data_IF_805864837221
#
_entry.id   IF_805864837221
#
_cell.length_a   1.000
_cell.length_b   1.000
_cell.length_c   1.000
_cell.angle_alpha   90.00
_cell.angle_beta   90.00
_cell.angle_gamma   90.00
#
_symmetry.space_group_name_H-M   'P 1'
#
loop_
_entity.id
_entity.type
_entity.pdbx_description
1 polymer ?
#
# COMPACT_ATOMS: atom_id res chain seq x y z
N UNK A 1 -10.97 5.22 42.56
CA UNK A 1 -9.40 5.28 42.20
C UNK A 1 -9.23 4.46 40.83
N UNK A 2 -9.29 4.85 39.77
CA UNK A 2 -8.82 4.01 39.24
C UNK A 2 -7.44 3.18 39.08
N UNK A 3 -7.62 2.07 39.31
CA UNK A 3 -6.82 0.77 39.48
C UNK A 3 -5.83 0.67 38.06
N UNK A 4 -4.95 1.76 37.34
CA UNK A 4 -3.86 1.57 36.65
C UNK A 4 -3.19 -0.18 36.98
N UNK A 5 -3.86 -1.19 36.37
CA UNK A 5 -3.08 -2.75 36.49
C UNK A 5 -1.49 -2.15 35.70
N UNK A 6 -0.76 -1.22 36.46
CA UNK A 6 0.63 -1.59 35.27
C UNK A 6 1.66 -2.82 35.63
N UNK A 7 2.04 -2.93 34.32
CA UNK A 7 2.74 -4.44 34.22
C UNK A 7 3.88 -4.52 35.60
N UNK A 8 4.34 -5.61 36.59
CA UNK A 8 5.34 -4.91 36.90
C UNK A 8 6.71 -4.57 35.92
N UNK A 9 7.40 -3.89 36.51
CA UNK A 9 8.86 -3.32 35.71
C UNK A 9 9.38 -4.42 35.59
N UNK A 10 9.48 -4.64 34.00
CA UNK A 10 10.35 -5.57 33.57
C UNK A 10 9.47 -6.77 32.90
N UNK A 11 8.33 -6.87 33.09
CA UNK A 11 7.20 -7.45 32.22
C UNK A 11 7.27 -7.12 30.78
N UNK A 12 7.48 -7.87 29.38
CA UNK A 12 7.23 -7.74 28.63
C UNK A 12 5.57 -7.35 27.85
N UNK A 13 5.59 -6.58 27.10
CA UNK A 13 4.08 -5.72 26.81
C UNK A 13 2.96 -6.88 25.64
N UNK A 14 3.68 -7.69 25.78
CA UNK A 14 2.82 -8.78 24.84
C UNK A 14 2.51 -9.65 26.13
N UNK A 15 2.59 -9.42 26.84
CA UNK A 15 2.94 -10.51 28.61
C UNK A 15 1.36 -9.70 29.24
N UNK A 16 0.29 -10.62 29.73
CA UNK A 16 -0.65 -9.47 31.06
C UNK A 16 -0.42 -9.86 31.92
N UNK A 17 0.69 -11.28 32.54
CA UNK A 17 0.74 -11.82 33.82
C UNK A 17 1.82 -12.08 34.11
N UNK A 18 3.45 -11.62 34.55
CA UNK A 18 4.74 -12.46 34.58
C UNK A 18 5.06 -12.78 35.77
N UNK A 19 5.70 -13.77 35.97
CA UNK A 19 6.26 -14.39 37.08
C UNK A 19 7.57 -13.63 37.49
N UNK A 20 8.11 -12.95 36.70
CA UNK A 20 9.25 -12.10 37.17
C UNK A 20 9.98 -11.05 36.31
N UNK A 21 10.88 -10.25 36.03
CA UNK A 21 11.41 -9.34 34.76
C UNK A 21 11.97 -10.31 34.09
N UNK A 22 11.86 -9.81 32.53
CA UNK A 22 12.17 -10.28 31.42
C UNK A 22 11.09 -11.23 30.43
N UNK A 23 11.16 -11.15 29.14
CA UNK A 23 10.39 -11.25 28.11
C UNK A 23 10.10 -12.96 28.11
N UNK A 24 11.32 -13.94 28.80
CA UNK A 24 10.85 -14.89 29.14
C UNK A 24 10.13 -15.38 30.09
N UNK A 25 9.64 -14.58 31.12
CA UNK A 25 8.39 -15.01 32.39
C UNK A 25 7.61 -14.64 32.07
N UNK A 26 6.66 -14.58 31.13
CA UNK A 26 5.64 -14.47 30.85
C UNK A 26 4.34 -15.95 31.27
N UNK A 27 3.74 -15.72 32.52
CA UNK A 27 2.36 -16.53 32.42
C UNK A 27 1.31 -16.81 31.75
N UNK A 28 0.83 -15.72 30.94
CA UNK A 28 -0.44 -14.93 30.42
C UNK A 28 -0.33 -14.24 29.55
N UNK A 29 -0.06 -14.14 28.19
CA UNK A 29 -0.08 -13.90 26.95
C UNK A 29 -1.51 -12.41 26.85
N UNK A 30 -1.31 -11.43 26.07
CA UNK A 30 -2.04 -10.39 25.67
C UNK A 30 -2.75 -11.44 24.21
N UNK A 31 -4.47 -10.66 24.00
CA UNK A 31 -4.98 -11.13 23.18
C UNK A 31 -3.84 -10.82 21.57
N UNK A 32 -3.88 -12.20 21.15
CA UNK A 32 -3.16 -11.72 19.44
C UNK A 32 -1.72 -12.41 19.72
N UNK A 33 -0.99 -13.24 20.87
CA UNK A 33 0.08 -13.76 21.18
C UNK A 33 -0.08 -14.54 21.74
N UNK A 34 0.69 -16.00 21.23
CA UNK A 34 0.85 -17.00 21.63
C UNK A 34 1.78 -17.64 22.37
N UNK A 35 1.41 -18.88 23.42
CA UNK A 35 2.42 -18.51 24.77
C UNK A 35 3.14 -20.10 23.82
N UNK A 36 4.84 -19.37 24.00
CA UNK A 36 5.29 -20.69 23.24
C UNK A 36 6.66 -20.78 24.57
N UNK A 37 6.36 -21.78 25.30
CA UNK A 37 7.48 -22.21 26.32
C UNK A 37 7.06 -20.52 27.66
N UNK A 38 7.35 -19.46 27.67
CA UNK A 38 7.61 -18.85 28.81
C UNK A 38 7.36 -17.43 27.94
N UNK A 39 8.13 -17.44 26.47
CA UNK A 39 7.52 -16.10 25.82
C UNK A 39 5.90 -15.66 25.11
N UNK A 40 5.74 -14.89 24.74
CA UNK A 40 4.24 -14.39 23.71
C UNK A 40 5.23 -14.05 23.34
N UNK A 41 4.69 -15.15 21.89
CA UNK A 41 5.32 -14.72 20.35
C UNK A 41 3.69 -14.14 19.79
N UNK A 42 4.13 -12.82 18.23
CA UNK A 42 2.79 -12.36 18.05
C UNK A 42 2.27 -13.72 16.93
N UNK A 43 0.60 -13.59 17.28
CA UNK A 43 0.14 -14.53 16.43
C UNK A 43 -0.13 -13.86 14.74
N UNK A 44 0.92 -14.75 13.94
CA UNK A 44 0.63 -13.89 11.85
C UNK A 44 -0.65 -14.72 11.97
N UNK A 45 -2.05 -13.64 11.97
CA UNK A 45 -2.95 -13.66 11.49
C UNK A 45 -3.19 -13.89 10.36
N UNK A 46 -2.47 -13.17 9.66
CA UNK A 46 -2.39 -12.95 7.99
C UNK A 46 -1.94 -14.57 7.01
N UNK A 47 -0.99 -14.78 7.99
CA UNK A 47 -0.55 -16.19 7.36
C UNK A 47 -1.23 -17.58 8.06
N UNK A 48 -1.84 -17.92 9.60
CA UNK A 48 -2.53 -18.58 10.10
C UNK A 48 -3.96 -18.99 9.96
N UNK A 49 -4.68 -17.32 9.40
CA UNK A 49 -5.83 -17.33 8.83
C UNK A 49 -6.14 -16.90 7.15
N UNK A 50 -6.85 -18.08 7.16
CA UNK A 50 -7.07 -17.97 5.08
C UNK A 50 -8.60 -16.96 5.02
N UNK A 51 -8.77 -16.47 6.14
CA UNK A 51 -9.56 -15.49 5.83
C UNK A 51 -9.44 -14.09 6.89
N UNK A 52 -8.41 -13.83 7.04
CA UNK A 52 -7.81 -12.70 7.95
C UNK A 52 -8.53 -11.94 8.12
N UNK A 53 -8.87 -11.32 6.75
CA UNK A 53 -9.73 -10.26 6.61
C UNK A 53 -10.83 -10.48 5.47
N UNK A 54 -12.34 -9.65 5.82
CA UNK A 54 -13.61 -10.03 5.20
C UNK A 54 -14.00 -9.81 3.89
N UNK A 55 -12.84 -9.18 3.64
CA UNK A 55 -12.97 -8.46 1.95
C UNK A 55 -12.01 -9.56 1.04
N UNK A 56 -12.57 -9.69 -0.16
CA UNK A 56 -11.96 -10.34 -0.98
C UNK A 56 -10.89 -9.55 -1.69
N UNK A 57 -10.91 -8.11 -1.59
CA UNK A 57 -9.98 -7.11 -2.32
C UNK A 57 -9.20 -6.56 -0.80
N UNK A 58 -8.82 -6.93 -0.13
CA UNK A 58 -8.37 -6.45 1.29
C UNK A 58 -6.81 -7.19 1.42
N UNK A 59 -5.88 -6.73 1.77
CA UNK A 59 -4.48 -6.76 2.11
C UNK A 59 -4.62 -6.95 3.76
N UNK A 60 -4.06 -8.16 4.12
CA UNK A 60 -4.20 -8.29 5.63
C UNK A 60 -2.37 -8.13 5.61
N UNK A 61 -2.02 -7.08 6.59
CA UNK A 61 -0.69 -6.86 7.47
C UNK A 61 -0.50 -7.52 8.42
N UNK A 62 0.17 -7.62 9.23
CA UNK A 62 0.72 -8.75 10.80
C UNK A 62 1.56 -7.13 11.32
N UNK A 63 0.71 -6.61 12.41
CA UNK A 63 1.19 -6.29 13.31
C UNK A 63 1.68 -6.98 14.59
N UNK A 64 2.24 -6.23 15.36
CA UNK A 64 2.78 -6.88 16.99
C UNK A 64 1.63 -6.52 17.87
N UNK A 65 1.08 -7.61 18.18
CA UNK A 65 -0.32 -8.11 18.93
C UNK A 65 -1.66 -7.79 18.23
N UNK A 66 -1.55 -7.82 16.90
CA UNK A 66 -2.84 -7.40 16.12
C UNK A 66 -2.51 -7.12 14.86
N UNK A 67 -3.94 -7.42 13.88
CA UNK A 67 -3.55 -7.69 12.16
C UNK A 67 -4.39 -6.08 11.80
N UNK A 68 -3.66 -5.62 10.92
CA UNK A 68 -4.37 -4.34 10.13
C UNK A 68 -4.60 -5.18 8.45
N UNK A 69 -6.24 -4.28 8.13
CA UNK A 69 -6.71 -5.10 7.25
C UNK A 69 -6.84 -3.46 5.81
N UNK A 70 -6.12 -3.36 5.22
CA UNK A 70 -6.18 -2.48 4.04
C UNK A 70 -6.90 -2.83 2.80
N UNK A 71 -7.25 -1.77 1.84
CA UNK A 71 -7.92 -1.98 0.78
C UNK A 71 -6.45 -2.59 -0.15
N UNK A 72 -6.41 -2.97 -1.07
CA UNK A 72 -5.93 -3.53 -2.30
C UNK A 72 -5.54 -2.03 -3.28
N UNK A 73 -4.17 -2.40 -3.89
CA UNK A 73 -3.61 -1.03 -4.53
C UNK A 73 -4.76 -0.45 -5.68
N UNK A 74 -5.13 0.52 -5.63
CA UNK A 74 -6.33 0.64 -6.88
C UNK A 74 -7.71 0.66 -6.03
N UNK A 75 -7.91 0.62 -4.67
CA UNK A 75 -9.27 0.45 -4.00
C UNK A 75 -9.18 1.37 -3.46
N UNK A 76 -9.78 1.47 -2.49
CA UNK A 76 -10.57 2.51 -1.24
C UNK A 76 -11.75 1.82 -0.37
N UNK A 77 -11.52 2.13 0.61
CA UNK A 77 -12.33 1.93 1.73
C UNK A 77 -13.65 2.58 1.66
N UNK A 78 -14.70 1.94 1.18
CA UNK A 78 -16.24 3.13 1.13
C UNK A 78 -17.36 2.51 1.77
N UNK A 79 -17.76 2.60 3.04
CA UNK A 79 -19.21 1.96 3.44
C UNK A 79 -18.48 0.37 4.00
N UNK A 80 -17.40 0.20 4.57
CA UNK A 80 -16.82 -1.17 4.96
C UNK A 80 -16.69 -1.87 3.88
N UNK A 81 -16.48 -2.00 2.57
CA UNK A 81 -16.54 -2.45 1.55
C UNK A 81 -15.25 -1.65 0.77
N UNK A 82 -14.23 -2.11 0.13
CA UNK A 82 -13.33 -1.67 -0.76
C UNK A 82 -13.80 -1.95 -2.10
N UNK A 83 -14.06 -0.57 -2.69
CA UNK A 83 -14.29 -0.42 -4.28
C UNK A 83 -13.21 0.09 -4.71
N UNK A 84 -12.78 0.18 -6.27
CA UNK A 84 -12.03 0.40 -7.05
C UNK A 84 -11.70 2.06 -6.90
N UNK A 85 -10.87 2.90 -6.54
CA UNK A 85 -10.44 3.89 -7.26
C UNK A 85 -10.59 4.11 -8.69
N UNK A 86 -11.80 4.61 -8.83
CA UNK A 86 -12.02 5.18 -10.19
C UNK A 86 -10.80 5.90 -10.35
N UNK A 87 -9.50 6.47 -10.85
CA UNK A 87 -8.69 7.40 -11.22
C UNK A 87 -9.24 8.31 -11.58
N UNK A 88 -10.37 9.42 -11.30
CA UNK A 88 -11.14 10.65 -11.77
C UNK A 88 -10.87 10.90 -13.03
N UNK A 89 -11.82 10.45 -14.31
CA UNK A 89 -11.72 10.51 -15.39
C UNK A 89 -11.31 12.21 -15.53
N UNK A 90 -11.57 13.31 -14.62
CA UNK A 90 -10.85 14.24 -15.03
C UNK A 90 -9.27 14.38 -15.41
N UNK A 91 -8.88 13.50 -15.17
CA UNK A 91 -6.75 13.31 -15.45
C UNK A 91 -6.62 13.06 -17.17
N UNK A 92 -7.91 12.30 -17.35
CA UNK A 92 -8.19 11.54 -18.47
C UNK A 92 -8.67 12.50 -19.59
N UNK A 93 -9.44 13.11 -19.49
CA UNK A 93 -10.42 14.14 -19.85
C UNK A 93 -9.16 15.56 -20.16
N UNK A 94 -8.77 15.84 -18.87
CA UNK A 94 -7.54 16.76 -19.11
C UNK A 94 -6.31 16.31 -19.82
N UNK A 95 -5.82 15.44 -19.91
CA UNK A 95 -5.06 14.77 -20.63
C UNK A 95 -5.32 14.71 -22.11
N UNK A 96 -6.53 14.51 -22.46
CA UNK A 96 -7.39 14.42 -23.88
C UNK A 96 -7.30 16.10 -24.41
N UNK A 97 -7.58 17.12 -23.76
CA UNK A 97 -7.82 18.42 -23.91
C UNK A 97 -6.56 18.90 -24.02
N UNK A 98 -5.06 18.94 -23.23
CA UNK A 98 -4.02 19.02 -23.51
C UNK A 98 -3.54 18.48 -25.57
N UNK A 99 -3.59 17.55 -25.39
CA UNK A 99 -2.93 16.74 -26.74
C UNK A 99 -3.99 16.76 -27.86
N UNK A 100 -5.10 17.50 -27.49
CA UNK A 100 -6.21 18.45 -29.00
C UNK A 100 -5.49 20.06 -28.76
N UNK A 101 -4.98 20.75 -27.84
CA UNK A 101 -4.29 21.92 -27.72
C UNK A 101 -3.11 21.66 -28.61
N UNK A 102 -2.22 20.74 -28.58
CA UNK A 102 -0.89 20.34 -28.84
C UNK A 102 -1.40 20.08 -30.44
N UNK A 103 -1.77 19.12 -30.18
CA UNK A 103 -2.20 18.94 -32.17
C UNK A 103 -2.51 19.96 -32.77
N UNK A 104 -3.23 21.11 -32.32
CA UNK A 104 -3.46 22.11 -33.06
C UNK A 104 -2.44 23.10 -33.26
N UNK A 105 -1.97 23.18 -31.73
CA UNK A 105 -0.43 24.44 -32.30
C UNK A 105 0.57 23.52 -33.13
N UNK A 106 0.86 22.22 -33.19
CA UNK A 106 1.71 21.61 -34.27
C UNK A 106 1.15 21.83 -35.59
N UNK A 107 -0.26 21.75 -36.09
CA UNK A 107 -0.91 21.55 -37.25
C UNK A 107 -0.43 22.83 -37.85
N UNK A 108 -0.65 24.33 -36.91
CA UNK A 108 -0.31 25.84 -37.03
C UNK A 108 1.25 26.03 -37.42
N UNK A 109 1.78 25.20 -36.98
CA UNK A 109 3.65 24.96 -36.65
C UNK A 109 4.08 24.72 -38.31
N UNK A 110 3.35 23.57 -38.21
CA UNK A 110 4.06 22.87 -39.82
C UNK A 110 3.63 23.58 -40.63
N UNK A 111 2.06 24.45 -40.82
CA UNK A 111 1.85 25.46 -41.61
C UNK A 111 2.81 26.35 -41.88
N UNK A 112 3.22 26.17 -41.18
CA UNK A 112 4.44 28.06 -41.34
C UNK A 112 5.97 27.73 -41.56
N UNK A 113 6.06 26.22 -41.39
CA UNK A 113 7.39 25.71 -41.75
C UNK A 113 8.82 25.69 -40.92
N UNK A 114 8.33 25.63 -39.43
CA UNK A 114 9.59 25.73 -38.52
C UNK A 114 9.65 24.60 -38.12
N UNK A 115 10.82 23.70 -38.83
CA UNK A 115 11.23 21.85 -38.65
C UNK A 115 11.71 22.26 -37.12
N UNK A 116 12.22 23.04 -36.73
CA UNK A 116 12.57 22.89 -35.29
C UNK A 116 11.74 22.46 -33.87
N UNK A 117 10.32 22.76 -34.08
CA UNK A 117 9.77 22.75 -32.74
C UNK A 117 8.99 21.43 -33.26
N UNK A 118 9.01 20.68 -34.66
CA UNK A 118 8.20 19.36 -35.05
C UNK A 118 9.14 18.09 -34.45
N UNK A 119 10.88 18.29 -34.31
CA UNK A 119 11.96 17.33 -33.49
C UNK A 119 11.98 17.47 -31.96
N UNK A 120 11.72 18.69 -31.34
CA UNK A 120 11.53 18.62 -29.80
C UNK A 120 10.19 18.11 -29.44
N UNK A 121 8.76 18.08 -30.40
CA UNK A 121 7.56 17.67 -29.81
C UNK A 121 7.89 16.14 -29.83
N UNK A 122 8.85 15.51 -31.42
CA UNK A 122 8.59 14.33 -31.43
C UNK A 122 9.69 13.25 -30.46
N UNK A 123 10.64 14.30 -30.00
CA UNK A 123 11.48 14.20 -28.02
C UNK A 123 10.35 13.98 -27.08
N UNK A 124 9.54 15.30 -26.95
CA UNK A 124 8.51 14.86 -25.58
C UNK A 124 7.51 13.87 -25.45
N UNK A 125 7.41 13.21 -26.66
CA UNK A 125 6.34 12.24 -26.92
C UNK A 125 7.47 11.16 -26.25
N UNK A 126 8.15 11.01 -27.18
CA UNK A 126 8.83 9.57 -27.10
C UNK A 126 9.28 9.50 -25.32
N UNK A 127 9.97 10.66 -24.97
CA UNK A 127 10.76 10.75 -23.41
C UNK A 127 9.21 10.43 -22.21
N UNK A 128 7.99 11.23 -22.71
CA UNK A 128 6.43 11.05 -22.39
C UNK A 128 5.98 9.27 -22.46
N UNK A 129 6.26 8.50 -23.39
CA UNK A 129 5.89 7.29 -23.97
C UNK A 129 6.91 6.10 -23.65
N UNK A 130 8.30 6.64 -23.17
CA UNK A 130 9.24 6.05 -22.44
C UNK A 130 8.90 6.32 -20.16
N UNK A 131 8.85 7.09 -20.43
CA UNK A 131 8.27 7.37 -19.14
C UNK A 131 6.99 6.46 -18.53
N UNK A 132 6.09 6.59 -19.34
CA UNK A 132 4.42 5.92 -18.93
C UNK A 132 5.10 3.99 -19.48
N UNK A 133 6.18 3.62 -20.24
CA UNK A 133 6.49 2.31 -20.35
C UNK A 133 7.21 1.79 -18.79
N UNK A 134 8.32 2.64 -18.29
CA UNK A 134 8.52 2.58 -16.64
C UNK A 134 8.01 2.60 -15.97
N UNK A 135 6.78 3.57 -15.83
CA UNK A 135 5.87 3.21 -14.91
C UNK A 135 5.41 1.67 -15.22
N UNK A 136 4.72 1.69 -16.12
CA UNK A 136 4.11 0.34 -16.12
C UNK A 136 5.36 -0.85 -16.14
N UNK A 137 6.98 -0.92 -16.24
CA UNK A 137 7.26 -1.86 -15.86
C UNK A 137 7.79 -1.85 -14.33
N UNK A 138 8.14 -0.97 -13.97
CA UNK A 138 8.31 -0.78 -12.25
C UNK A 138 7.13 -1.09 -11.53
N UNK A 139 6.14 -1.13 -11.85
CA UNK A 139 4.42 -1.82 -11.07
C UNK A 139 5.11 -3.08 -11.57
N UNK A 140 5.07 -3.51 -12.52
CA UNK A 140 5.02 -5.62 -13.13
C UNK A 140 5.93 -5.74 -12.42
N UNK A 141 7.58 -5.16 -12.29
CA UNK A 141 8.97 -5.46 -11.12
C UNK A 141 8.62 -5.91 -10.18
N UNK A 142 7.48 -4.63 -9.23
CA UNK A 142 6.64 -4.65 -7.86
C UNK A 142 6.15 -5.74 -7.45
N UNK A 143 5.71 -5.93 -8.04
CA UNK A 143 4.39 -6.94 -8.43
C UNK A 143 5.15 -8.59 -8.43
N UNK A 144 6.18 -8.73 -9.04
CA UNK A 144 7.27 -9.90 -9.40
C UNK A 144 7.89 -9.90 -8.49
N UNK A 145 8.68 -8.76 -7.40
CA UNK A 145 9.41 -8.83 -6.76
C UNK A 145 8.75 -9.38 -5.45
N UNK A 146 7.85 -8.54 -4.89
CA UNK A 146 6.95 -9.21 -3.52
C UNK A 146 5.72 -10.41 -3.41
N UNK A 147 5.94 -11.24 -4.54
CA UNK A 147 5.53 -12.79 -5.01
C UNK A 147 5.95 -13.47 -4.93
N UNK A 148 7.64 -13.68 -4.65
CA UNK A 148 8.43 -14.61 -4.19
C UNK A 148 8.43 -14.48 -3.02
#
# INVERSE_FOLDING_TARGET
MKMFCGLPPGCDQACVSCLGAGPARCRKCATGYRLTGAKCLDIDECSERVLACPGLDEISTNLDGSFHCDCAEGFTRKNNVCVQKQLPREVEVLQQMFFGVLLCALATLAAKGDMVFTSIFMGGVAAIAGYWLSDRGDRVLDSFLKGR
#
